data_IF_369249230757
#
_entry.id   IF_369249230757
#
_cell.length_a   1.000
_cell.length_b   1.000
_cell.length_c   1.000
_cell.angle_alpha   90.00
_cell.angle_beta   90.00
_cell.angle_gamma   90.00
#
_symmetry.space_group_name_H-M   'P 1'
#
loop_
_entity.id
_entity.type
_entity.pdbx_description
1 polymer ?
#
# COMPACT_ATOMS: atom_id res chain seq x y z
N UNK A 1 16.85 -10.96 4.05
CA UNK A 1 17.21 -11.84 3.63
C UNK A 1 16.20 -12.06 2.17
N UNK A 2 16.61 -12.57 1.24
CA UNK A 2 16.18 -12.37 0.03
C UNK A 2 14.93 -13.13 -0.37
N UNK A 3 15.20 -14.73 0.23
CA UNK A 3 13.66 -15.35 0.31
C UNK A 3 12.41 -14.71 0.56
N UNK A 4 12.22 -14.26 1.89
CA UNK A 4 10.73 -12.91 1.68
C UNK A 4 10.12 -12.16 0.72
N UNK A 5 11.65 -11.58 -0.06
CA UNK A 5 10.86 -10.45 -0.77
C UNK A 5 10.53 -10.78 -1.85
N UNK A 6 10.86 -12.41 -2.43
CA UNK A 6 9.82 -12.75 -3.90
C UNK A 6 8.57 -13.06 -3.76
N UNK A 7 8.53 -14.01 -2.21
CA UNK A 7 7.29 -14.05 -2.09
C UNK A 7 5.97 -12.88 -1.47
N UNK A 8 6.80 -11.67 -1.23
CA UNK A 8 5.91 -10.62 -0.46
C UNK A 8 5.55 -9.99 -1.89
N UNK A 9 6.64 -9.80 -2.48
CA UNK A 9 6.06 -9.25 -4.56
C UNK A 9 5.01 -9.98 -5.06
N UNK A 10 4.98 -11.90 -5.08
CA UNK A 10 3.85 -12.68 -5.21
C UNK A 10 2.84 -12.14 -4.87
N UNK A 11 2.30 -11.91 -3.14
CA UNK A 11 1.40 -11.93 -2.58
C UNK A 11 0.92 -9.93 -2.71
N UNK A 12 1.78 -9.06 -3.06
CA UNK A 12 1.45 -7.56 -3.43
C UNK A 12 0.79 -7.72 -4.99
N UNK A 13 1.43 -8.52 -5.90
CA UNK A 13 0.68 -9.02 -7.63
C UNK A 13 -0.66 -9.44 -7.24
N UNK A 14 -0.62 -10.51 -6.49
CA UNK A 14 -1.97 -11.12 -6.01
C UNK A 14 -3.53 -10.19 -5.68
N UNK A 15 -2.97 -8.98 -4.68
CA UNK A 15 -3.94 -7.87 -4.32
C UNK A 15 -4.28 -7.28 -5.71
N UNK A 16 -3.54 -6.85 -6.71
CA UNK A 16 -3.27 -5.63 -7.86
C UNK A 16 -4.15 -6.59 -8.81
N UNK A 17 -4.84 -7.22 -9.05
CA UNK A 17 -5.34 -7.94 -9.87
C UNK A 17 -6.87 -8.98 -9.74
N UNK A 18 -7.72 -7.56 -9.59
CA UNK A 18 -9.03 -8.05 -9.28
C UNK A 18 -9.96 -9.03 -10.39
N UNK A 19 -9.53 -8.44 -11.89
CA UNK A 19 -10.07 -8.97 -12.99
C UNK A 19 -9.94 -10.66 -13.12
N UNK A 20 -8.46 -11.37 -12.65
CA UNK A 20 -8.47 -12.74 -12.88
C UNK A 20 -9.53 -13.86 -12.02
N UNK A 21 -9.42 -13.21 -10.73
CA UNK A 21 -10.49 -13.83 -9.99
C UNK A 21 -11.78 -13.94 -10.60
N UNK A 22 -12.67 -13.38 -11.57
CA UNK A 22 -13.86 -12.99 -11.97
C UNK A 22 -13.65 -14.26 -13.31
N UNK A 23 -12.45 -14.33 -14.25
CA UNK A 23 -12.42 -14.62 -15.28
C UNK A 23 -11.82 -16.44 -14.93
N UNK A 24 -11.11 -16.76 -13.70
CA UNK A 24 -11.81 -18.22 -12.94
C UNK A 24 -12.84 -18.69 -12.60
N UNK A 25 -14.03 -17.83 -12.06
CA UNK A 25 -15.14 -18.03 -11.37
C UNK A 25 -15.50 -18.19 -12.94
N UNK A 26 -15.83 -17.73 -13.74
CA UNK A 26 -16.51 -17.74 -15.35
C UNK A 26 -15.77 -18.99 -15.85
N UNK A 27 -14.92 -19.80 -15.94
CA UNK A 27 -14.20 -20.78 -16.25
C UNK A 27 -14.63 -22.28 -15.56
N UNK A 28 -14.52 -22.01 -14.08
CA UNK A 28 -14.82 -22.62 -13.30
C UNK A 28 -16.64 -23.15 -13.34
N UNK A 29 -17.51 -22.26 -13.29
CA UNK A 29 -18.95 -22.41 -13.46
C UNK A 29 -19.18 -22.97 -14.39
N UNK A 30 -18.22 -22.95 -15.76
CA UNK A 30 -18.58 -23.88 -17.30
C UNK A 30 -19.07 -25.50 -17.05
N UNK A 31 -20.17 -25.68 -17.38
CA UNK A 31 -20.10 -27.11 -17.31
C UNK A 31 -18.99 -28.10 -17.95
N UNK A 32 -18.26 -27.81 -18.87
CA UNK A 32 -16.82 -27.98 -19.65
C UNK A 32 -16.02 -27.35 -19.07
N UNK A 33 -15.02 -26.73 -18.19
CA UNK A 33 -14.40 -26.03 -18.08
C UNK A 33 -13.26 -26.09 -19.36
N UNK A 34 -12.41 -27.40 -19.38
CA UNK A 34 -11.53 -27.74 -20.33
C UNK A 34 -11.67 -27.27 -21.96
N UNK A 35 -13.40 -26.71 -22.57
CA UNK A 35 -13.26 -26.30 -23.56
C UNK A 35 -13.83 -24.85 -23.67
N UNK A 36 -13.83 -24.45 -22.20
CA UNK A 36 -14.40 -22.51 -21.83
C UNK A 36 -12.93 -22.15 -22.99
N UNK A 37 -13.28 -20.87 -23.71
CA UNK A 37 -12.53 -19.98 -24.50
C UNK A 37 -11.77 -19.24 -23.77
N UNK A 38 -11.43 -18.95 -22.74
CA UNK A 38 -10.84 -18.86 -21.17
C UNK A 38 -9.91 -19.74 -20.76
N UNK A 39 -10.38 -21.42 -20.68
CA UNK A 39 -9.48 -21.85 -20.15
C UNK A 39 -7.83 -21.81 -20.26
N UNK A 40 -7.28 -21.23 -21.42
CA UNK A 40 -5.71 -21.17 -21.52
C UNK A 40 -5.33 -20.18 -20.60
N UNK A 41 -6.01 -19.19 -20.78
CA UNK A 41 -5.81 -17.71 -20.14
C UNK A 41 -5.85 -17.99 -18.69
N UNK A 42 -6.85 -18.61 -18.24
CA UNK A 42 -6.28 -19.04 -16.86
C UNK A 42 -5.55 -19.75 -16.20
N UNK A 43 -5.32 -20.57 -16.95
CA UNK A 43 -3.67 -21.62 -16.81
C UNK A 43 -3.00 -20.61 -16.75
N UNK A 44 -2.30 -19.85 -17.91
CA UNK A 44 -1.09 -18.95 -18.23
C UNK A 44 -1.32 -17.87 -16.62
N UNK A 45 -2.08 -17.31 -16.41
CA UNK A 45 -2.63 -16.38 -15.44
C UNK A 45 -1.59 -17.30 -14.14
N UNK A 46 -1.96 -18.09 -13.76
CA UNK A 46 -2.39 -18.98 -12.73
C UNK A 46 -0.35 -19.62 -12.81
N UNK A 47 0.05 -19.44 -13.93
CA UNK A 47 1.45 -20.21 -13.95
C UNK A 47 2.16 -18.37 -13.81
N UNK A 48 1.53 -17.10 -14.22
CA UNK A 48 2.51 -15.65 -14.25
C UNK A 48 2.20 -15.30 -12.62
N UNK A 49 1.28 -16.17 -11.98
CA UNK A 49 1.30 -15.44 -10.35
C UNK A 49 1.97 -16.57 -9.70
N UNK A 50 2.95 -17.50 -10.05
CA UNK A 50 3.27 -18.41 -9.18
C UNK A 50 2.13 -19.47 -8.75
N UNK A 51 0.87 -19.47 -9.31
CA UNK A 51 0.09 -20.46 -8.52
C UNK A 51 0.01 -22.03 -9.18
N UNK A 52 1.02 -22.50 -9.27
CA UNK A 52 0.97 -23.94 -9.65
C UNK A 52 -0.06 -24.65 -9.57
N UNK A 53 -0.47 -24.80 -8.01
CA UNK A 53 -1.26 -26.03 -7.38
C UNK A 53 -2.57 -26.11 -8.75
N UNK A 54 -3.03 -24.35 -8.39
CA UNK A 54 -4.47 -23.70 -9.49
C UNK A 54 -3.65 -24.02 -10.65
N UNK A 55 -3.17 -24.17 -10.95
CA UNK A 55 -2.47 -24.39 -12.40
C UNK A 55 -2.86 -25.67 -13.09
N UNK A 56 -1.86 -26.49 -12.01
CA UNK A 56 -1.68 -28.20 -12.37
C UNK A 56 -3.43 -29.01 -12.08
N UNK A 57 -4.07 -28.35 -11.17
CA UNK A 57 -5.59 -28.78 -10.70
C UNK A 57 -6.27 -28.91 -12.43
N UNK A 58 -6.35 -27.26 -13.22
CA UNK A 58 -6.89 -27.08 -13.96
C UNK A 58 -6.29 -27.93 -15.41
N UNK A 59 -5.10 -28.11 -15.62
CA UNK A 59 -4.35 -28.73 -16.73
C UNK A 59 -4.83 -30.20 -15.97
N UNK A 60 -5.01 -30.77 -14.87
CA UNK A 60 -5.80 -32.23 -14.55
C UNK A 60 -6.86 -32.45 -15.33
N UNK A 61 -7.82 -31.41 -15.62
CA UNK A 61 -9.28 -31.89 -16.30
C UNK A 61 -8.88 -31.77 -17.86
N UNK A 62 -7.94 -30.97 -18.06
CA UNK A 62 -7.63 -31.46 -19.74
C UNK A 62 -7.21 -32.80 -19.92
N UNK A 63 -5.85 -32.73 -19.22
CA UNK A 63 -5.33 -34.37 -19.50
C UNK A 63 -6.39 -35.35 -19.27
N UNK A 64 -7.69 -35.10 -18.85
CA UNK A 64 -8.53 -36.25 -18.90
C UNK A 64 -9.45 -36.29 -20.02
N UNK A 65 -9.75 -34.70 -20.78
CA UNK A 65 -10.44 -34.96 -21.54
C UNK A 65 -9.67 -35.07 -23.22
N UNK A 66 -8.23 -35.26 -22.92
CA UNK A 66 -7.33 -34.98 -24.13
C UNK A 66 -5.91 -36.36 -23.89
N UNK A 67 -6.20 -37.92 -23.90
CA UNK A 67 -5.51 -38.99 -23.28
C UNK A 67 -4.31 -39.02 -24.07
N UNK A 68 -4.56 -39.06 -25.62
CA UNK A 68 -3.33 -39.12 -26.33
C UNK A 68 -2.14 -37.95 -26.06
N UNK A 69 -2.69 -36.92 -25.47
CA UNK A 69 -1.27 -35.96 -24.61
C UNK A 69 -1.03 -36.38 -23.25
N UNK A 70 -1.56 -37.16 -22.81
CA UNK A 70 -1.20 -37.26 -21.33
C UNK A 70 0.31 -37.56 -20.91
N UNK A 71 1.02 -37.72 -21.41
CA UNK A 71 2.44 -37.64 -21.45
C UNK A 71 3.02 -36.42 -21.21
N UNK A 72 2.71 -35.53 -22.28
CA UNK A 72 3.05 -34.29 -22.14
C UNK A 72 2.57 -33.15 -21.07
N UNK A 73 1.00 -33.72 -20.48
CA UNK A 73 0.51 -33.56 -19.53
C UNK A 73 0.95 -33.88 -17.72
N UNK A 74 1.58 -35.28 -17.69
CA UNK A 74 2.43 -35.81 -17.04
C UNK A 74 3.83 -34.92 -16.37
N UNK A 75 4.94 -34.96 -17.62
CA UNK A 75 5.63 -34.03 -17.47
C UNK A 75 5.40 -33.01 -17.07
N UNK A 76 4.53 -31.73 -18.13
CA UNK A 76 4.20 -30.15 -17.72
C UNK A 76 4.32 -30.59 -16.16
N UNK A 77 3.06 -31.32 -15.65
CA UNK A 77 2.88 -31.52 -14.30
C UNK A 77 3.58 -31.49 -13.17
N UNK A 78 4.88 -32.25 -13.08
CA UNK A 78 6.13 -32.62 -12.34
C UNK A 78 7.17 -31.41 -12.75
N UNK A 79 7.02 -30.79 -13.41
CA UNK A 79 7.63 -29.84 -13.58
C UNK A 79 7.25 -28.70 -12.61
N UNK A 80 5.80 -28.50 -13.00
CA UNK A 80 5.48 -27.29 -12.12
C UNK A 80 5.18 -27.79 -10.46
N UNK A 81 5.14 -29.01 -9.82
CA UNK A 81 4.71 -29.43 -8.60
C UNK A 81 6.70 -29.40 -7.90
N UNK A 82 7.94 -29.87 -8.80
CA UNK A 82 9.26 -29.84 -8.27
C UNK A 82 9.65 -28.19 -8.61
N UNK A 83 8.85 -27.49 -8.89
CA UNK A 83 9.76 -25.91 -9.01
C UNK A 83 9.95 -25.46 -7.35
N UNK A 84 11.05 -25.01 -7.70
CA UNK A 84 11.61 -24.46 -6.07
C UNK A 84 10.90 -23.14 -5.69
N UNK A 85 10.11 -23.10 -4.10
CA UNK A 85 9.46 -22.24 -3.93
C UNK A 85 10.04 -21.84 -2.48
N UNK A 86 10.46 -20.07 -2.37
CA UNK A 86 11.47 -19.77 -1.38
C UNK A 86 10.53 -20.54 -0.29
N UNK A 87 11.12 -20.70 1.10
CA UNK A 87 10.13 -21.48 2.38
C UNK A 87 10.75 -20.03 3.11
N UNK A 88 9.12 -19.73 4.08
CA UNK A 88 9.25 -18.63 5.20
C UNK A 88 10.10 -19.54 6.21
N UNK A 89 10.68 -20.96 6.24
CA UNK A 89 11.11 -21.67 7.35
C UNK A 89 13.03 -21.24 7.26
N UNK A 90 13.28 -21.28 8.69
CA UNK A 90 14.68 -20.71 8.76
C UNK A 90 15.69 -22.18 8.42
N UNK A 91 15.06 -23.45 7.81
CA UNK A 91 15.94 -24.59 7.06
C UNK A 91 16.54 -24.55 6.06
N UNK A 92 16.09 -23.60 4.99
CA UNK A 92 16.97 -23.94 3.36
C UNK A 92 18.01 -22.72 3.59
N UNK A 93 19.10 -22.97 3.00
CA UNK A 93 20.01 -22.02 2.74
C UNK A 93 19.28 -21.12 1.22
N UNK A 94 19.86 -20.08 0.91
CA UNK A 94 19.89 -19.71 -0.69
C UNK A 94 20.43 -19.97 -1.13
N UNK A 95 21.83 -20.80 -0.90
CA UNK A 95 22.28 -21.44 -2.13
C UNK A 95 21.80 -22.74 -2.64
N UNK A 96 21.44 -23.42 -1.24
CA UNK A 96 20.51 -25.07 -1.63
C UNK A 96 19.31 -24.43 -2.21
N UNK A 97 18.21 -23.33 -2.32
CA UNK A 97 17.40 -22.98 -3.33
C UNK A 97 17.94 -22.69 -4.84
N UNK A 98 19.03 -21.60 -5.22
CA UNK A 98 19.54 -21.32 -6.40
C UNK A 98 19.98 -22.90 -7.12
N UNK A 99 20.68 -23.55 -6.34
CA UNK A 99 21.03 -25.22 -6.74
C UNK A 99 20.08 -25.91 -7.10
N UNK A 100 18.86 -25.65 -6.26
CA UNK A 100 17.13 -26.60 -6.64
C UNK A 100 16.97 -26.35 -8.22
N UNK A 101 16.90 -24.64 -7.88
CA UNK A 101 16.09 -23.55 -9.30
C UNK A 101 17.14 -23.95 -10.53
N UNK A 102 18.69 -24.22 -10.42
CA UNK A 102 19.23 -24.14 -11.61
C UNK A 102 18.77 -25.92 -11.95
N UNK A 103 18.68 -26.71 -11.43
CA UNK A 103 18.52 -28.20 -11.74
C UNK A 103 17.66 -28.48 -12.42
N UNK A 104 16.41 -27.89 -11.90
CA UNK A 104 15.07 -27.70 -12.34
C UNK A 104 14.58 -26.52 -13.21
N UNK A 105 15.32 -25.65 -13.94
CA UNK A 105 15.53 -24.83 -15.22
C UNK A 105 16.04 -25.42 -16.28
N UNK A 106 17.42 -26.67 -16.09
CA UNK A 106 17.90 -27.17 -16.65
C UNK A 106 16.96 -28.24 -17.46
N UNK A 107 16.39 -29.13 -16.37
CA UNK A 107 15.01 -29.71 -16.92
C UNK A 107 14.07 -29.71 -17.99
N UNK A 108 13.21 -27.93 -17.03
CA UNK A 108 12.42 -27.28 -18.24
C UNK A 108 13.08 -27.37 -19.66
N UNK A 109 14.33 -26.89 -19.48
CA UNK A 109 15.32 -26.70 -20.80
C UNK A 109 15.29 -27.66 -21.39
N UNK A 110 15.86 -28.96 -20.94
CA UNK A 110 15.67 -30.12 -21.98
C UNK A 110 14.35 -30.77 -22.45
N UNK A 111 13.31 -30.73 -21.56
CA UNK A 111 12.29 -30.81 -22.38
C UNK A 111 11.31 -30.04 -23.28
N UNK A 112 12.14 -28.68 -23.44
CA UNK A 112 11.93 -28.10 -24.56
C UNK A 112 12.58 -28.52 -25.70
N UNK A 113 14.18 -28.35 -25.74
CA UNK A 113 14.97 -28.84 -26.36
C UNK A 113 14.87 -29.87 -27.15
N UNK A 114 14.36 -30.91 -26.45
CA UNK A 114 13.39 -32.62 -26.62
C UNK A 114 12.36 -32.58 -27.88
N UNK A 115 11.54 -31.10 -27.82
CA UNK A 115 9.90 -31.42 -28.87
C UNK A 115 9.45 -31.79 -28.10
N UNK A 116 9.40 -31.80 -26.68
CA UNK A 116 8.11 -32.61 -25.95
C UNK A 116 6.90 -31.99 -25.90
N UNK A 117 7.07 -30.78 -25.83
CA UNK A 117 5.77 -30.24 -26.07
C UNK A 117 5.52 -29.52 -27.67
N UNK A 118 6.00 -29.75 -28.45
CA UNK A 118 5.85 -29.23 -29.60
C UNK A 118 4.77 -29.63 -30.45
N UNK A 119 3.89 -30.61 -30.10
CA UNK A 119 2.56 -30.78 -30.33
C UNK A 119 1.37 -30.21 -30.10
N UNK A 120 2.03 -29.43 -29.04
CA UNK A 120 0.59 -28.75 -27.91
C UNK A 120 1.28 -27.51 -27.49
N UNK A 121 0.96 -26.67 -28.51
CA UNK A 121 1.76 -24.88 -28.45
C UNK A 121 1.60 -24.29 -26.89
N UNK A 122 0.18 -24.40 -26.15
CA UNK A 122 0.04 -23.84 -25.05
C UNK A 122 1.03 -24.38 -24.16
N UNK A 123 0.96 -25.82 -24.21
CA UNK A 123 2.04 -26.13 -22.62
C UNK A 123 3.68 -26.03 -23.33
N UNK A 124 3.95 -25.96 -24.69
CA UNK A 124 5.10 -24.93 -25.19
C UNK A 124 5.23 -23.63 -24.52
N UNK A 125 4.57 -23.07 -24.72
CA UNK A 125 4.27 -21.99 -24.33
C UNK A 125 4.46 -21.66 -22.75
N UNK A 126 3.66 -22.39 -21.42
CA UNK A 126 3.96 -22.51 -20.69
C UNK A 126 5.22 -22.96 -19.85
N UNK A 127 6.12 -23.73 -20.99
CA UNK A 127 6.77 -24.59 -20.28
C UNK A 127 8.27 -23.34 -20.79
N UNK A 128 8.06 -22.39 -21.72
CA UNK A 128 8.79 -21.36 -21.89
C UNK A 128 8.87 -20.31 -21.00
N UNK A 129 7.69 -20.37 -20.77
CA UNK A 129 7.24 -18.99 -19.36
C UNK A 129 7.70 -19.96 -17.86
N UNK A 130 7.95 -20.92 -17.62
CA UNK A 130 8.41 -21.40 -16.84
C UNK A 130 10.12 -21.13 -17.00
N UNK A 131 10.49 -21.32 -18.11
CA UNK A 131 12.26 -20.86 -17.95
C UNK A 131 12.52 -19.34 -18.25
N UNK A 132 11.24 -18.68 -18.22
CA UNK A 132 12.00 -17.23 -17.98
C UNK A 132 12.14 -16.74 -19.10
N UNK A 133 11.54 -16.93 -20.18
CA UNK A 133 11.46 -16.25 -21.74
C UNK A 133 10.62 -15.40 -21.45
N UNK A 134 11.19 -13.86 -21.62
CA UNK A 134 10.71 -12.67 -21.94
C UNK A 134 10.19 -12.31 -22.84
N UNK A 135 9.84 -12.95 -24.00
CA UNK A 135 9.28 -12.76 -24.76
C UNK A 135 8.35 -13.45 -25.08
N UNK A 136 8.01 -14.89 -24.60
CA UNK A 136 6.99 -15.76 -23.64
C UNK A 136 5.94 -15.07 -23.17
N UNK A 137 6.78 -14.58 -22.02
CA UNK A 137 5.91 -13.61 -20.73
C UNK A 137 5.26 -12.30 -21.55
N UNK A 138 5.94 -11.98 -22.11
CA UNK A 138 5.20 -10.08 -23.09
C UNK A 138 4.20 -10.56 -23.95
N UNK A 139 4.50 -12.26 -24.99
CA UNK A 139 3.23 -12.54 -25.31
C UNK A 139 1.88 -12.60 -24.76
N UNK A 140 1.69 -12.79 -23.33
CA UNK A 140 0.44 -12.70 -22.56
C UNK A 140 0.11 -11.39 -21.77
N UNK A 141 0.80 -10.32 -22.30
CA UNK A 141 0.71 -8.90 -22.00
C UNK A 141 -0.41 -8.74 -21.47
N UNK A 142 -1.27 -9.06 -21.84
CA UNK A 142 -3.07 -8.62 -21.91
C UNK A 142 -3.52 -9.03 -20.91
N UNK A 143 -2.86 -10.32 -20.53
CA UNK A 143 -3.12 -10.85 -18.99
C UNK A 143 -2.42 -10.75 -17.92
N UNK A 144 -1.60 -9.16 -18.28
CA UNK A 144 -0.84 -8.79 -17.06
C UNK A 144 -1.32 -7.08 -17.15
N UNK A 145 -1.62 -6.94 -16.52
CA UNK A 145 -2.59 -5.17 -15.98
C UNK A 145 -1.42 -4.56 -15.81
N UNK A 146 -0.49 -4.63 -14.94
CA UNK A 146 0.35 -4.10 -15.21
C UNK A 146 2.14 -4.28 -15.13
N UNK A 147 2.52 -3.51 -15.81
CA UNK A 147 4.37 -3.58 -15.51
C UNK A 147 5.23 -4.70 -14.41
N UNK A 148 4.36 -4.51 -13.13
CA UNK A 148 4.93 -4.84 -12.12
C UNK A 148 4.44 -6.48 -11.54
N UNK A 149 3.59 -6.80 -12.48
CA UNK A 149 2.94 -8.52 -12.25
C UNK A 149 4.30 -8.83 -13.35
N UNK A 150 4.33 -8.17 -14.47
CA UNK A 150 5.38 -8.82 -15.18
C UNK A 150 6.93 -8.54 -15.09
N UNK A 151 7.35 -7.62 -14.14
CA UNK A 151 8.42 -7.33 -13.18
C UNK A 151 8.15 -8.89 -12.39
N UNK A 152 7.63 -9.04 -11.46
CA UNK A 152 7.05 -10.42 -10.56
C UNK A 152 6.99 -11.53 -11.05
N UNK A 153 6.88 -12.20 -12.41
CA UNK A 153 7.12 -13.13 -13.28
C UNK A 153 8.49 -13.26 -13.53
N UNK A 154 9.53 -12.42 -14.15
CA UNK A 154 10.43 -12.24 -14.71
C UNK A 154 10.97 -12.65 -13.18
N UNK A 155 11.40 -12.25 -11.75
CA UNK A 155 11.90 -12.48 -10.96
C UNK A 155 11.95 -14.01 -10.49
N UNK A 156 10.50 -14.29 -10.15
CA UNK A 156 10.05 -15.73 -9.90
C UNK A 156 10.40 -17.00 -10.99
N UNK A 157 10.93 -16.45 -12.16
CA UNK A 157 11.27 -17.19 -13.34
C UNK A 157 12.81 -17.14 -13.55
N UNK A 158 13.39 -16.35 -13.52
CA UNK A 158 14.87 -16.19 -13.67
C UNK A 158 15.57 -15.77 -12.62
N UNK A 159 14.83 -14.69 -11.83
CA UNK A 159 16.03 -14.55 -10.08
C UNK A 159 15.68 -14.17 -9.02
N UNK A 160 15.15 -15.88 -8.72
CA UNK A 160 14.54 -15.94 -7.39
C UNK A 160 14.92 -15.98 -6.21
N UNK A 161 16.25 -15.35 -6.52
CA UNK A 161 17.01 -15.12 -5.44
C UNK A 161 17.70 -13.61 -4.96
N UNK A 162 16.93 -12.83 -6.12
CA UNK A 162 17.35 -11.43 -6.10
C UNK A 162 17.29 -10.42 -5.05
N UNK A 163 18.26 -9.36 -4.78
CA UNK A 163 18.31 -8.99 -3.89
C UNK A 163 17.82 -7.39 -3.69
N UNK A 164 17.42 -7.09 -2.19
CA UNK A 164 16.22 -5.78 -2.24
C UNK A 164 17.72 -4.41 -3.38
N UNK A 165 18.69 -4.83 -2.95
CA UNK A 165 19.34 -3.19 -3.89
C UNK A 165 19.68 -3.70 -5.67
N UNK A 166 18.97 -4.46 -5.92
CA UNK A 166 19.00 -4.90 -7.44
C UNK A 166 17.93 -4.71 -7.99
N UNK A 167 16.75 -4.72 -7.33
CA UNK A 167 15.19 -4.43 -6.98
C UNK A 167 15.07 -3.54 -8.76
N UNK A 168 15.77 -2.50 -8.31
CA UNK A 168 15.07 -1.56 -9.23
C UNK A 168 16.09 -1.50 -10.46
N UNK A 169 16.65 -2.33 -11.25
CA UNK A 169 17.14 -2.63 -12.07
C UNK A 169 16.44 -3.20 -12.72
N UNK A 170 15.96 -4.44 -12.49
CA UNK A 170 14.65 -5.16 -13.10
C UNK A 170 13.78 -4.82 -13.37
N UNK A 171 13.45 -3.58 -11.98
CA UNK A 171 11.77 -2.68 -12.21
C UNK A 171 11.97 -2.19 -13.37
N UNK A 172 13.48 -1.18 -13.68
CA UNK A 172 13.31 -0.55 -14.62
C UNK A 172 13.19 -1.02 -16.46
N UNK A 173 13.88 -2.26 -15.95
CA UNK A 173 13.97 -3.24 -17.43
C UNK A 173 12.21 -3.46 -17.81
N UNK A 174 11.78 -4.05 -16.92
CA UNK A 174 10.34 -4.29 -16.69
C UNK A 174 9.46 -3.73 -17.47
N UNK A 175 9.20 -2.08 -16.59
CA UNK A 175 8.58 -1.27 -17.31
C UNK A 175 8.95 -0.84 -18.51
N UNK A 176 10.30 -0.92 -18.72
CA UNK A 176 10.45 -0.62 -20.43
C UNK A 176 9.68 -1.36 -20.99
N UNK A 177 10.54 -2.33 -20.87
CA UNK A 177 9.55 -3.41 -22.21
C UNK A 177 8.10 -3.94 -22.00
N UNK A 178 7.21 -3.39 -20.94
CA UNK A 178 6.31 -3.52 -20.53
C UNK A 178 5.21 -2.58 -21.53
N UNK A 179 6.02 -0.98 -21.38
CA UNK A 179 5.38 -0.15 -21.39
C UNK A 179 5.64 0.54 -23.23
N UNK A 180 6.88 -0.33 -23.75
CA UNK A 180 7.05 -0.09 -25.42
C UNK A 180 7.33 0.86 -25.63
N UNK A 181 7.65 1.90 -24.58
CA UNK A 181 7.81 3.69 -25.24
C UNK A 181 6.96 4.47 -25.40
N UNK A 182 5.53 3.44 -25.81
CA UNK A 182 4.54 4.28 -26.41
C UNK A 182 3.19 4.87 -25.59
N UNK A 183 3.54 4.14 -23.98
CA UNK A 183 2.56 4.69 -22.63
C UNK A 183 3.60 5.73 -21.83
N UNK A 184 3.42 6.29 -21.68
CA UNK A 184 4.05 7.23 -20.60
C UNK A 184 3.61 6.65 -18.77
N UNK A 185 4.56 6.88 -18.16
CA UNK A 185 4.73 6.45 -16.72
C UNK A 185 3.41 6.44 -15.79
N UNK A 186 2.06 5.95 -15.26
CA UNK A 186 1.12 6.50 -14.34
C UNK A 186 2.06 7.30 -13.21
N UNK A 187 1.29 8.34 -12.20
CA UNK A 187 2.41 9.24 -10.92
C UNK A 187 2.03 8.08 -9.76
N UNK A 188 1.67 6.42 -10.42
CA UNK A 188 1.52 5.43 -8.90
C UNK A 188 3.12 4.90 -9.44
N UNK A 189 3.43 4.65 -10.73
CA UNK A 189 4.62 3.88 -11.34
C UNK A 189 6.04 4.53 -11.18
N UNK A 190 5.36 5.70 -10.93
CA UNK A 190 6.90 6.65 -10.17
C UNK A 190 7.32 6.47 -8.67
N UNK A 191 6.21 6.58 -8.11
CA UNK A 191 6.40 6.23 -6.61
C UNK A 191 6.64 4.74 -6.26
N UNK A 192 6.36 3.44 -7.23
CA UNK A 192 6.96 2.35 -7.02
C UNK A 192 8.38 2.62 -7.40
N UNK A 193 8.54 3.11 -8.52
CA UNK A 193 10.26 3.36 -9.14
C UNK A 193 11.25 3.97 -7.44
N UNK A 194 10.79 4.97 -7.27
CA UNK A 194 11.29 5.58 -6.01
C UNK A 194 10.90 4.22 -4.76
N UNK A 195 10.42 3.55 -4.78
CA UNK A 195 9.93 2.83 -3.76
C UNK A 195 11.42 1.50 -3.72
N UNK A 196 11.63 0.76 -5.09
CA UNK A 196 12.34 -0.24 -5.80
C UNK A 196 13.88 0.60 -5.50
N UNK A 197 14.23 2.19 -5.47
CA UNK A 197 15.28 2.59 -5.38
C UNK A 197 15.72 2.90 -3.77
N UNK A 198 14.90 2.48 -2.92
CA UNK A 198 15.07 2.80 -1.48
C UNK A 198 15.24 4.47 -1.48
N UNK A 199 14.62 5.37 -2.26
CA UNK A 199 14.39 6.68 -1.94
C UNK A 199 13.31 7.35 -1.31
N UNK A 200 13.29 7.00 0.28
CA UNK A 200 11.80 7.05 0.94
C UNK A 200 11.05 8.46 0.53
N UNK A 201 12.22 9.82 0.36
CA UNK A 201 11.95 10.96 0.42
C UNK A 201 10.97 11.58 -0.65
N UNK A 202 11.59 11.06 -1.54
CA UNK A 202 10.82 10.46 -3.08
C UNK A 202 9.67 10.51 -3.12
N UNK A 203 9.42 9.01 -2.62
CA UNK A 203 7.88 8.32 -1.99
C UNK A 203 7.22 9.17 -1.72
N UNK A 204 7.87 9.62 -0.32
CA UNK A 204 6.80 10.87 0.25
C UNK A 204 6.50 11.76 -0.08
N UNK A 205 7.35 12.48 -1.21
CA UNK A 205 6.80 14.03 -1.97
C UNK A 205 6.00 13.46 -2.92
N UNK A 206 5.94 12.16 -3.57
CA UNK A 206 5.41 12.05 -4.84
C UNK A 206 4.08 11.75 -4.31
N UNK A 207 3.71 10.60 -3.35
CA UNK A 207 2.50 10.28 -2.37
C UNK A 207 1.86 11.81 -2.00
N UNK A 208 2.95 12.68 -1.38
CA UNK A 208 2.09 14.09 -0.88
C UNK A 208 1.11 14.93 -2.29
N UNK A 209 1.43 14.71 -3.41
CA UNK A 209 0.98 15.30 -4.63
C UNK A 209 -0.07 14.72 -5.51
N UNK A 210 0.12 12.93 -5.26
CA UNK A 210 -0.56 12.65 -5.77
C UNK A 210 -2.02 12.04 -5.40
N UNK A 211 -1.91 11.59 -4.13
CA UNK A 211 -2.88 10.96 -3.43
C UNK A 211 -3.78 12.16 -2.77
N UNK A 212 -3.35 13.09 -3.07
CA UNK A 212 -3.84 14.85 -2.25
C UNK A 212 -4.17 14.59 -0.72
N UNK A 213 -4.05 13.32 0.14
CA UNK A 213 -4.36 13.05 1.54
C UNK A 213 -2.82 13.19 2.26
N UNK A 214 -3.33 13.75 3.16
CA UNK A 214 -2.13 14.08 4.23
C UNK A 214 -1.88 12.97 5.26
N UNK A 215 -3.31 12.07 5.34
CA UNK A 215 -2.89 10.67 6.70
C UNK A 215 -2.39 9.68 6.31
N UNK A 216 -1.69 9.12 4.67
CA UNK A 216 -1.51 8.16 4.13
C UNK A 216 0.23 8.84 4.24
N UNK A 217 0.20 9.92 3.73
CA UNK A 217 2.26 10.20 3.80
C UNK A 217 2.14 10.53 5.38
N UNK A 218 1.67 11.37 5.80
CA UNK A 218 1.97 11.56 7.94
C UNK A 218 1.94 10.14 8.35
N UNK A 219 0.94 9.47 8.32
CA UNK A 219 1.53 7.92 9.08
C UNK A 219 2.57 6.43 8.15
N UNK A 220 2.52 7.10 7.25
CA UNK A 220 3.92 5.91 6.24
C UNK A 220 5.10 6.62 7.07
N UNK A 221 5.23 7.94 7.18
CA UNK A 221 6.39 8.32 7.75
C UNK A 221 6.88 8.73 8.62
N UNK A 222 5.43 8.42 9.74
CA UNK A 222 5.55 8.21 11.12
C UNK A 222 5.98 6.65 11.00
N UNK A 223 5.99 5.42 10.19
CA UNK A 223 5.73 4.69 10.11
C UNK A 223 7.44 4.57 10.16
N UNK A 224 8.43 5.00 9.07
CA UNK A 224 9.06 4.71 8.34
C UNK A 224 10.45 5.36 9.29
N UNK A 225 9.99 6.39 10.36
CA UNK A 225 10.86 7.20 10.95
C UNK A 225 11.23 6.38 12.50
N UNK A 226 10.13 5.58 12.68
CA UNK A 226 9.97 4.46 13.69
C UNK A 226 10.96 3.36 13.73
N UNK A 227 10.62 3.19 11.93
CA UNK A 227 11.75 1.92 11.28
C UNK A 227 13.07 2.30 11.31
N UNK A 228 13.22 3.68 11.86
CA UNK A 228 14.31 4.25 11.67
C UNK A 228 15.53 4.21 9.91
N UNK A 229 14.29 4.15 9.22
CA UNK A 229 14.53 4.15 7.44
C UNK A 229 14.70 5.69 7.19
N UNK A 230 14.15 6.40 7.71
CA UNK A 230 14.50 8.00 7.85
C UNK A 230 15.31 9.15 8.50
N UNK A 231 15.95 9.33 8.01
CA UNK A 231 17.34 10.10 9.19
C UNK A 231 16.44 11.53 9.30
N UNK A 232 16.57 11.83 10.21
CA UNK A 232 16.13 12.90 11.08
C UNK A 232 16.58 14.32 10.96
N UNK A 233 16.90 14.83 9.54
CA UNK A 233 16.99 15.97 9.30
C UNK A 233 16.60 17.36 9.49
N UNK A 234 16.88 18.31 10.20
CA UNK A 234 15.76 19.35 10.48
C UNK A 234 15.49 20.13 9.09
N UNK A 235 13.97 20.40 8.84
CA UNK A 235 13.96 21.01 7.84
C UNK A 235 14.47 22.10 8.01
N UNK A 236 14.73 23.48 7.00
CA UNK A 236 15.28 24.89 7.11
C UNK A 236 14.40 25.78 8.21
N UNK A 237 13.45 25.23 8.76
CA UNK A 237 12.25 26.07 10.02
C UNK A 237 12.31 25.41 11.28
N UNK A 238 13.38 24.62 11.14
CA UNK A 238 13.34 24.16 12.62
C UNK A 238 12.30 22.81 13.02
N UNK A 239 11.69 22.05 12.20
CA UNK A 239 10.97 21.05 12.72
C UNK A 239 11.30 19.74 11.41
N UNK A 240 11.44 18.30 11.78
CA UNK A 240 11.61 17.85 10.87
C UNK A 240 10.16 17.53 10.27
N UNK A 241 10.57 16.27 9.38
CA UNK A 241 9.63 15.90 8.17
C UNK A 241 8.74 15.39 8.77
N UNK A 242 8.77 14.46 9.44
CA UNK A 242 7.52 13.65 10.30
C UNK A 242 6.73 14.80 10.77
N UNK A 243 7.00 15.26 11.97
CA UNK A 243 6.65 16.41 12.48
C UNK A 243 5.60 17.19 11.57
N UNK A 244 6.79 18.12 10.65
CA UNK A 244 5.71 18.36 9.32
C UNK A 244 4.68 17.95 8.87
N UNK A 245 4.61 16.73 8.43
CA UNK A 245 3.33 15.94 7.72
C UNK A 245 1.91 15.99 8.70
N UNK A 246 2.54 15.23 10.04
CA UNK A 246 1.79 15.53 11.51
C UNK A 246 0.97 16.41 11.19
N UNK A 247 1.68 17.75 11.77
CA UNK A 247 0.84 18.65 11.85
C UNK A 247 0.21 19.54 10.38
N UNK A 248 0.74 19.34 9.61
CA UNK A 248 -0.43 19.17 8.09
C UNK A 248 -1.80 18.55 8.21
N UNK A 249 -1.66 17.23 8.69
CA UNK A 249 -2.81 15.98 8.67
C UNK A 249 -3.71 16.89 9.85
N UNK A 250 -2.74 16.81 11.42
CA UNK A 250 -3.89 17.28 12.46
C UNK A 250 -4.64 18.35 12.23
N UNK A 251 -3.89 19.83 11.13
CA UNK A 251 -4.36 20.97 11.13
C UNK A 251 -5.89 20.44 10.18
N UNK A 252 -5.49 19.32 8.97
CA UNK A 252 -7.27 18.96 8.31
C UNK A 252 -7.98 18.75 8.96
N UNK A 253 -7.75 17.79 10.25
CA UNK A 253 -8.21 17.16 11.28
C UNK A 253 -9.42 18.56 12.01
N UNK A 254 -8.59 19.38 12.04
CA UNK A 254 -9.60 20.82 12.82
C UNK A 254 -10.67 21.25 11.75
N UNK A 255 -10.16 20.93 10.93
CA UNK A 255 -11.54 21.61 9.21
C UNK A 255 -12.54 20.67 9.59
N UNK A 256 -12.68 19.38 9.97
CA UNK A 256 -13.63 18.75 10.50
C UNK A 256 -14.66 18.59 11.66
N UNK A 257 -15.93 19.13 11.65
CA UNK A 257 -17.07 18.82 12.98
C UNK A 257 -16.39 18.44 13.94
N UNK A 258 -16.21 16.78 13.60
CA UNK A 258 -16.00 15.88 14.44
C UNK A 258 -14.93 15.12 14.98
N UNK A 259 -13.79 15.56 14.65
CA UNK A 259 -12.35 15.14 14.14
C UNK A 259 -11.21 15.88 15.05
N UNK A 260 -12.07 17.46 15.00
CA UNK A 260 -10.89 18.18 15.60
C UNK A 260 -10.69 17.58 17.53
N UNK A 261 -10.86 16.67 17.78
CA UNK A 261 -10.39 15.84 19.31
C UNK A 261 -9.22 15.57 18.80
N UNK A 262 -9.70 14.21 18.08
CA UNK A 262 -7.98 13.82 17.45
C UNK A 262 -7.18 14.26 16.99
N UNK A 263 -7.64 15.43 16.41
CA UNK A 263 -6.15 16.70 15.51
C UNK A 263 -5.87 17.20 16.89
N UNK A 264 -6.56 17.39 18.42
CA UNK A 264 -5.52 17.69 19.28
C UNK A 264 -4.32 16.32 19.87
N UNK A 265 -4.87 15.30 20.11
CA UNK A 265 -3.92 14.36 20.02
C UNK A 265 -2.91 14.41 19.42
N UNK A 266 -3.22 14.43 17.94
CA UNK A 266 -2.08 14.28 16.69
C UNK A 266 -0.96 15.94 17.50
N UNK A 267 -1.62 16.79 17.87
CA UNK A 267 -0.64 17.82 18.11
C UNK A 267 -0.41 17.64 19.46
N UNK A 268 -0.32 16.98 20.52
CA UNK A 268 0.22 16.39 21.84
C UNK A 268 1.78 15.69 21.39
N UNK A 269 1.90 15.21 20.20
CA UNK A 269 2.67 14.29 19.56
C UNK A 269 3.86 14.66 19.31
N UNK A 270 3.43 16.00 18.79
CA UNK A 270 4.28 17.01 17.80
C UNK A 270 4.85 17.62 18.76
N UNK A 271 6.41 17.40 19.01
CA UNK A 271 7.15 18.07 19.93
C UNK A 271 7.94 19.44 19.91
N UNK A 272 8.02 20.10 18.52
CA UNK A 272 8.36 21.27 18.51
C UNK A 272 7.48 22.19 18.54
N UNK A 273 6.64 21.90 17.47
CA UNK A 273 5.23 23.42 16.96
C UNK A 273 4.29 22.56 17.67
N UNK A 274 4.14 21.40 18.06
CA UNK A 274 3.03 20.92 18.47
C UNK A 274 1.74 22.03 18.95
N UNK A 275 2.02 22.48 20.49
CA UNK A 275 1.56 23.37 21.48
C UNK A 275 1.55 24.60 20.93
N UNK A 276 2.01 25.25 19.83
CA UNK A 276 2.00 26.54 19.02
C UNK A 276 0.75 26.07 18.04
N UNK A 277 0.65 25.36 17.36
CA UNK A 277 -0.75 24.72 16.26
C UNK A 277 -1.62 24.73 17.01
N UNK A 278 -1.55 23.49 18.47
CA UNK A 278 -3.31 23.52 19.04
C UNK A 278 -3.49 24.73 19.59
N UNK A 279 -2.51 25.77 20.09
CA UNK A 279 -2.94 27.34 20.20
C UNK A 279 -4.06 28.13 19.67
N UNK A 280 -3.29 28.06 18.10
CA UNK A 280 -3.75 28.65 16.76
C UNK A 280 -5.52 27.91 16.47
N UNK A 281 -5.56 26.74 16.80
CA UNK A 281 -6.33 25.86 16.01
C UNK A 281 -7.26 25.68 16.77
N UNK A 282 -7.39 25.53 18.08
CA UNK A 282 -8.29 25.55 19.07
C UNK A 282 -9.41 26.45 18.83
N UNK A 283 -8.50 27.87 19.10
CA UNK A 283 -9.63 29.37 19.44
C UNK A 283 -10.47 29.52 17.63
N UNK A 284 -10.50 28.72 16.92
CA UNK A 284 -11.03 28.32 15.48
C UNK A 284 -12.11 27.34 15.37
N UNK A 285 -12.42 26.90 16.43
CA UNK A 285 -13.78 25.61 16.45
C UNK A 285 -14.91 26.33 16.74
N UNK A 286 -15.72 25.99 15.99
CA UNK A 286 -17.08 26.62 16.03
C UNK A 286 -17.59 25.96 17.56
N UNK A 287 -17.92 27.50 18.13
CA UNK A 287 -18.16 26.95 19.75
C UNK A 287 -20.31 27.01 19.40
N UNK A 288 -20.86 26.22 18.61
CA UNK A 288 -21.72 26.21 18.23
C UNK A 288 -23.27 26.09 19.85
N UNK A 289 -22.52 25.49 20.13
CA UNK A 289 -23.30 24.56 21.27
C UNK A 289 -22.31 24.68 22.79
N UNK A 290 -23.22 24.91 24.28
CA UNK A 290 -22.15 25.10 25.05
C UNK A 290 -21.89 23.84 25.81
N UNK A 291 -22.28 22.27 25.17
CA UNK A 291 -21.44 21.17 25.88
C UNK A 291 -20.43 20.93 24.84
N UNK A 292 -20.31 21.47 23.34
CA UNK A 292 -19.02 21.62 22.66
C UNK A 292 -17.96 23.22 23.22
N UNK A 293 -18.57 23.86 24.00
CA UNK A 293 -17.33 24.90 24.67
C UNK A 293 -16.76 24.27 25.63
N UNK A 294 -17.70 23.16 26.73
CA UNK A 294 -17.03 22.86 27.71
C UNK A 294 -15.99 21.51 27.29
N UNK A 295 -16.52 21.30 26.15
CA UNK A 295 -15.00 19.97 25.69
C UNK A 295 -14.00 20.59 25.55
N UNK A 296 -14.17 21.95 25.07
CA UNK A 296 -12.85 22.46 24.65
C UNK A 296 -12.37 23.02 25.73
N UNK A 297 -13.19 23.81 26.63
CA UNK A 297 -12.39 23.72 27.85
C UNK A 297 -11.74 23.25 28.61
N UNK A 298 -12.36 21.95 28.75
CA UNK A 298 -11.77 20.74 29.48
C UNK A 298 -10.01 20.49 29.25
N UNK A 299 -10.36 20.55 27.65
CA UNK A 299 -9.30 20.28 27.47
C UNK A 299 -7.72 20.76 26.81
N UNK A 300 -8.12 22.53 27.25
CA UNK A 300 -7.28 23.75 27.46
C UNK A 300 -6.86 23.33 28.92
N UNK A 301 -8.14 23.27 29.65
CA UNK A 301 -7.53 23.31 31.10
C UNK A 301 -6.25 22.02 31.39
N UNK A 302 -6.56 20.55 30.94
CA UNK A 302 -6.40 19.42 30.58
C UNK A 302 -4.72 20.37 30.83
N UNK A 303 -4.52 20.87 29.46
CA UNK A 303 -2.78 21.22 28.90
C UNK A 303 -2.61 22.52 29.44
N UNK A 304 -2.92 23.08 30.71
CA UNK A 304 -2.76 24.52 31.31
C UNK A 304 -2.72 25.92 30.07
N UNK A 305 -3.60 26.22 28.95
CA UNK A 305 -3.51 26.44 28.38
C UNK A 305 -4.41 27.83 28.36
N UNK A 306 -3.89 28.77 29.58
CA UNK A 306 -4.93 30.03 30.29
C UNK A 306 -5.47 30.71 29.49
N UNK A 307 -4.62 31.14 28.41
CA UNK A 307 -4.94 32.34 27.62
C UNK A 307 -6.42 31.95 26.88
N UNK A 308 -6.17 30.46 26.60
CA UNK A 308 -7.28 29.94 25.50
C UNK A 308 -8.30 29.56 26.17
N UNK A 309 -8.48 29.25 27.21
CA UNK A 309 -9.63 29.24 28.59
C UNK A 309 -10.38 30.52 28.98
N UNK A 310 -9.48 31.56 28.75
CA UNK A 310 -9.89 33.05 29.27
C UNK A 310 -10.62 33.58 27.59
N UNK A 311 -10.16 33.47 26.73
CA UNK A 311 -10.43 33.50 25.33
C UNK A 311 -12.24 32.96 25.26
N UNK A 312 -12.26 31.70 24.90
CA UNK A 312 -12.99 31.11 25.02
C UNK A 312 -14.28 31.31 26.44
N UNK A 313 -13.94 31.70 27.24
CA UNK A 313 -14.72 31.68 28.28
C UNK A 313 -15.73 33.19 28.07
N UNK A 314 -14.69 33.87 27.60
CA UNK A 314 -15.26 35.59 26.96
C UNK A 314 -15.96 35.55 25.98
N UNK A 315 -15.62 34.63 24.68
CA UNK A 315 -16.77 34.60 23.75
C UNK A 315 -18.39 34.26 24.10
N UNK A 316 -17.94 32.72 24.91
CA UNK A 316 -19.34 32.15 25.33
C UNK A 316 -19.76 33.31 26.40
N UNK A 317 -19.65 33.98 27.08
CA UNK A 317 -20.14 34.93 28.05
C UNK A 317 -20.74 36.10 27.10
N UNK A 318 -20.31 36.58 26.10
CA UNK A 318 -20.45 37.50 24.94
C UNK A 318 -21.77 37.04 24.47
N UNK A 319 -21.88 35.50 23.75
CA UNK A 319 -22.83 35.13 23.20
C UNK A 319 -24.08 34.75 24.40
N UNK A 320 -23.83 34.52 25.35
CA UNK A 320 -24.71 34.05 26.80
C UNK A 320 -25.85 35.42 26.36
N UNK A 321 -24.91 36.80 27.02
CA UNK A 321 -25.32 37.96 26.75
C UNK A 321 -26.41 38.34 25.94
N UNK A 322 -25.67 38.28 24.92
CA UNK A 322 -26.52 38.70 23.43
C UNK A 322 -27.86 37.56 23.38
N UNK A 323 -27.69 36.65 23.77
CA UNK A 323 -28.94 35.86 24.07
C UNK A 323 -30.05 36.11 25.14
N UNK A 324 -29.66 36.79 25.99
CA UNK A 324 -30.39 37.31 27.26
C UNK A 324 -30.48 36.45 28.17
N UNK A 325 -29.65 35.53 28.15
CA UNK A 325 -29.21 34.27 29.20
C UNK A 325 -28.28 35.17 30.50
N UNK A 326 -28.75 35.61 31.04
CA UNK A 326 -27.26 36.51 32.02
C UNK A 326 -26.87 35.56 32.92
N UNK A 327 -27.92 34.57 33.73
CA UNK A 327 -27.21 33.62 34.30
C UNK A 327 -25.86 33.09 34.06
N UNK A 328 -26.15 32.42 32.73
CA UNK A 328 -25.39 31.53 31.91
C UNK A 328 -23.89 32.46 31.79
N UNK A 329 -24.30 33.81 31.31
CA UNK A 329 -23.57 34.82 30.83
C UNK A 329 -22.34 35.26 32.46
N UNK A 330 -22.98 35.13 33.54
CA UNK A 330 -22.49 35.31 34.71
C UNK A 330 -21.06 34.42 34.90
N UNK A 331 -21.73 32.96 34.65
CA UNK A 331 -21.35 32.26 35.05
C UNK A 331 -19.49 31.59 34.41
N UNK A 332 -20.14 31.99 32.69
CA UNK A 332 -18.62 32.29 31.90
C UNK A 332 -17.80 33.06 32.05
N UNK A 333 -18.26 33.84 32.87
CA UNK A 333 -17.55 35.25 33.36
C UNK A 333 -16.45 35.17 34.60
N UNK A 334 -17.15 34.40 35.51
CA UNK A 334 -16.58 33.90 36.38
C UNK A 334 -15.43 33.49 36.00
N UNK A 335 -15.64 32.18 35.26
CA UNK A 335 -14.73 31.06 34.88
C UNK A 335 -13.55 31.59 34.26
N UNK A 336 -14.04 33.31 32.93
CA UNK A 336 -13.13 33.36 32.46
C UNK A 336 -11.97 34.18 33.38
N UNK A 337 -12.12 34.53 34.80
CA UNK A 337 -11.79 35.65 35.62
C UNK A 337 -11.58 36.97 35.44
N UNK A 338 -12.96 37.80 34.38
CA UNK A 338 -13.18 38.19 34.06
C UNK A 338 -13.96 39.43 34.75
N UNK A 339 -13.38 40.23 35.54
CA UNK A 339 -14.42 40.41 37.32
C UNK A 339 -15.11 41.88 36.27
N UNK A 340 -14.85 42.61 36.03
CA UNK A 340 -14.75 44.09 35.40
C UNK A 340 -16.40 44.07 34.61
N UNK A 341 -16.09 42.25 33.70
CA UNK A 341 -17.53 41.82 32.71
C UNK A 341 -18.33 41.50 34.09
N UNK A 342 -17.93 40.25 34.59
CA UNK A 342 -18.90 40.13 35.81
C UNK A 342 -19.38 41.02 36.27
N UNK A 343 -18.76 42.46 36.85
CA UNK A 343 -19.70 43.21 37.67
C UNK A 343 -20.87 43.96 36.42
N UNK A 344 -20.49 44.06 35.17
CA UNK A 344 -20.92 44.95 34.20
C UNK A 344 -22.23 43.70 34.06
N UNK A 345 -22.37 42.53 34.15
CA UNK A 345 -23.63 41.65 34.08
C UNK A 345 -24.62 41.81 35.32
N UNK A 346 -23.55 41.92 36.48
CA UNK A 346 -24.28 41.91 37.93
C UNK A 346 -25.21 42.88 37.98
N UNK A 347 -24.81 44.05 37.27
CA UNK A 347 -25.42 45.66 37.40
C UNK A 347 -26.60 45.57 36.44
N UNK A 348 -26.81 44.64 36.07
CA UNK A 348 -27.76 44.50 34.59
C UNK A 348 -29.24 43.52 35.62
#
# INVERSE_FOLDING_TARGET
>A
TAGPLLLRLLDWVRLHVCDVDSMVREVLSSESPSKHELFWNVVDVFVLQGRMDEARHLLSKEAAANPTSMNMYKILDDLMKKMPVPSLGNTQTLTELELKWQHWHEECQRYLQDGTFASNPHMESICKILLGDEEAILEKKELMTTWYHFLVTRLLYSHPTVKPMELRFYAQSSMDMFLGGESSPEPLDMILMAAFEFEMHQVIKECSIVLSNWWFVAHLTDLLDHCKLLQSHNLYFGSNMREFLLLEYASGLFSHHSLWQLGVDYFDHCPEYGRVYLELHIERIPLNTEQKALKVLRICEQRQMHEQVRSICKIMAMKALRNNRLGSALSWSIRAKDAAFATLISDR
#
